data_IF_996082650541
#
_entry.id   IF_996082650541
#
_cell.length_a   1.000
_cell.length_b   1.000
_cell.length_c   1.000
_cell.angle_alpha   90.00
_cell.angle_beta   90.00
_cell.angle_gamma   90.00
#
_symmetry.space_group_name_H-M   'P 1'
#
loop_
_entity.id
_entity.type
_entity.pdbx_description
1 polymer ?
#
# COMPACT_ATOMS: atom_id res chain seq x y z
N UNK A 1 -13.72 -49.32 -6.88
CA UNK A 1 -13.05 -48.60 -5.83
C UNK A 1 -11.73 -49.42 -5.82
N UNK A 2 -10.21 -48.14 -6.55
CA UNK A 2 -9.44 -48.39 -6.37
C UNK A 2 -8.22 -46.94 -7.37
N UNK A 3 -8.82 -45.59 -6.70
CA UNK A 3 -7.91 -44.84 -8.18
C UNK A 3 -7.40 -43.90 -7.07
N UNK A 4 -8.06 -43.66 -5.77
CA UNK A 4 -7.52 -42.17 -5.38
C UNK A 4 -5.75 -42.46 -4.70
N UNK A 5 -5.48 -43.52 -3.93
CA UNK A 5 -3.90 -43.38 -3.71
C UNK A 5 -3.10 -43.02 -5.07
N UNK A 6 -3.06 -43.18 -5.70
CA UNK A 6 -2.37 -42.37 -6.67
C UNK A 6 -1.50 -41.24 -7.05
N UNK A 7 -2.28 -40.34 -6.88
CA UNK A 7 -1.89 -38.96 -7.37
C UNK A 7 -1.06 -37.93 -5.96
N UNK A 8 -1.60 -38.40 -4.88
CA UNK A 8 -0.97 -38.02 -3.86
C UNK A 8 1.10 -38.73 -4.01
N UNK A 9 1.10 -39.62 -4.54
CA UNK A 9 2.51 -39.72 -4.51
C UNK A 9 3.48 -39.30 -5.16
N UNK A 10 2.94 -38.35 -6.50
CA UNK A 10 3.23 -38.09 -8.05
C UNK A 10 4.04 -36.39 -7.61
N UNK A 11 3.25 -35.66 -6.48
CA UNK A 11 3.16 -34.82 -5.82
C UNK A 11 4.35 -34.32 -5.45
N UNK A 12 5.06 -34.93 -4.80
CA UNK A 12 6.36 -35.38 -4.18
C UNK A 12 7.35 -35.24 -4.23
N UNK A 13 7.50 -36.06 -5.61
CA UNK A 13 8.64 -35.91 -6.18
C UNK A 13 8.74 -34.29 -6.84
N UNK A 14 8.58 -34.01 -7.36
CA UNK A 14 8.41 -32.72 -8.22
C UNK A 14 8.65 -31.10 -7.19
N UNK A 15 8.67 -31.08 -6.02
CA UNK A 15 9.20 -30.18 -4.80
C UNK A 15 10.81 -29.98 -5.16
N UNK A 16 11.18 -28.77 -5.15
CA UNK A 16 12.50 -28.69 -5.06
C UNK A 16 13.08 -29.17 -3.35
N UNK A 17 14.63 -29.10 -3.39
CA UNK A 17 14.54 -29.36 -1.42
C UNK A 17 14.57 -27.95 -0.97
N UNK A 18 14.16 -27.29 -0.97
CA UNK A 18 14.20 -25.88 -0.47
C UNK A 18 12.42 -25.67 -0.12
N UNK A 19 11.76 -25.96 -1.09
CA UNK A 19 9.95 -26.23 -0.69
C UNK A 19 9.97 -27.30 0.24
N UNK A 20 10.75 -28.10 0.40
CA UNK A 20 10.60 -29.20 1.37
C UNK A 20 10.89 -28.90 2.38
N UNK A 21 12.11 -28.55 2.15
CA UNK A 21 12.33 -27.41 3.63
C UNK A 21 12.12 -26.75 4.80
N UNK A 22 11.12 -25.46 3.69
CA UNK A 22 10.09 -24.59 3.67
C UNK A 22 8.91 -25.60 4.44
N UNK A 23 8.48 -26.11 3.90
CA UNK A 23 7.10 -26.91 4.29
C UNK A 23 7.19 -27.70 5.80
N UNK A 24 8.32 -28.40 5.90
CA UNK A 24 8.70 -29.14 7.35
C UNK A 24 8.96 -27.90 8.40
N UNK A 25 9.48 -26.68 7.94
CA UNK A 25 9.61 -25.50 9.20
C UNK A 25 8.44 -25.21 9.13
N UNK A 26 7.31 -24.84 8.33
CA UNK A 26 6.36 -24.27 8.27
C UNK A 26 5.02 -25.19 9.00
N UNK A 27 5.31 -26.84 9.21
CA UNK A 27 5.09 -27.62 9.78
C UNK A 27 5.27 -27.47 11.41
N UNK A 28 6.05 -27.55 11.64
CA UNK A 28 6.71 -27.28 13.06
C UNK A 28 5.83 -25.58 13.10
N UNK A 29 6.33 -24.13 12.75
CA UNK A 29 5.25 -23.50 12.75
C UNK A 29 3.75 -23.69 13.60
N UNK A 30 3.26 -24.44 12.75
CA UNK A 30 2.02 -25.06 12.87
C UNK A 30 1.44 -25.76 14.02
N UNK A 31 2.39 -26.56 14.23
CA UNK A 31 2.64 -27.63 15.43
C UNK A 31 2.49 -26.63 16.83
N UNK A 32 3.59 -26.03 16.98
CA UNK A 32 3.99 -24.87 18.02
C UNK A 32 2.92 -24.29 18.66
N UNK A 33 2.49 -24.14 19.97
CA UNK A 33 2.20 -23.36 20.69
C UNK A 33 2.18 -21.89 20.64
N UNK A 34 1.31 -21.32 20.45
CA UNK A 34 0.99 -19.84 20.68
C UNK A 34 2.25 -19.13 20.96
N UNK A 35 2.29 -19.20 22.14
CA UNK A 35 3.47 -18.86 23.06
C UNK A 35 4.90 -18.69 22.53
N UNK A 36 5.47 -20.26 21.65
CA UNK A 36 6.37 -20.64 20.69
C UNK A 36 6.47 -20.04 19.42
N UNK A 37 5.52 -19.39 19.06
CA UNK A 37 5.61 -19.56 17.10
C UNK A 37 6.46 -17.88 16.85
N UNK A 38 6.97 -17.11 17.81
CA UNK A 38 7.78 -16.26 17.52
C UNK A 38 9.05 -16.92 17.42
N UNK A 39 9.71 -17.92 18.11
CA UNK A 39 10.64 -18.52 17.94
C UNK A 39 10.57 -19.27 16.73
N UNK A 40 9.59 -19.66 15.85
CA UNK A 40 9.77 -20.76 14.55
C UNK A 40 9.46 -20.03 13.63
N UNK A 41 8.67 -18.51 13.86
CA UNK A 41 8.82 -17.44 13.24
C UNK A 41 10.11 -17.27 11.91
N UNK A 42 11.17 -16.50 12.76
CA UNK A 42 12.39 -16.38 12.30
C UNK A 42 12.77 -17.43 11.19
N UNK A 43 13.23 -18.68 11.51
CA UNK A 43 13.60 -19.78 10.24
C UNK A 43 12.62 -19.76 9.29
N UNK A 44 11.85 -19.37 9.45
CA UNK A 44 10.60 -19.90 8.26
C UNK A 44 10.40 -18.64 7.08
N UNK A 45 10.98 -17.03 7.85
CA UNK A 45 10.81 -15.88 7.33
C UNK A 45 12.24 -15.91 6.57
N UNK A 46 13.46 -16.62 6.98
CA UNK A 46 14.89 -16.77 6.30
C UNK A 46 14.88 -17.85 4.98
N UNK A 47 14.15 -19.09 5.39
CA UNK A 47 13.86 -19.83 4.36
C UNK A 47 13.02 -19.27 3.33
N UNK A 48 11.52 -18.23 3.57
CA UNK A 48 10.70 -17.68 2.54
C UNK A 48 11.79 -16.54 1.57
N UNK A 49 12.69 -15.68 2.22
CA UNK A 49 13.29 -15.19 1.46
C UNK A 49 14.57 -15.99 0.33
N UNK A 50 15.10 -17.10 1.07
CA UNK A 50 15.45 -17.68 0.28
C UNK A 50 14.84 -18.40 -0.81
N UNK A 51 13.89 -18.52 -0.76
CA UNK A 51 12.88 -19.54 -1.55
C UNK A 51 12.16 -18.15 -2.95
N UNK A 52 11.77 -17.24 -2.19
CA UNK A 52 11.30 -16.39 -2.98
C UNK A 52 12.19 -15.54 -4.09
N UNK A 53 13.37 -15.68 -4.26
CA UNK A 53 14.22 -15.26 -5.27
C UNK A 53 14.55 -16.35 -6.07
N UNK A 54 14.14 -17.80 -5.73
CA UNK A 54 14.23 -18.74 -6.99
C UNK A 54 13.22 -18.60 -7.99
N UNK A 55 13.13 -19.25 -8.64
CA UNK A 55 12.08 -19.56 -10.09
C UNK A 55 11.17 -20.07 -9.29
N UNK A 56 9.69 -20.00 -9.89
CA UNK A 56 8.70 -20.39 -9.15
C UNK A 56 8.34 -20.50 -7.53
N UNK A 57 10.07 -19.74 -6.93
CA UNK A 57 9.60 -19.47 -5.76
C UNK A 57 8.15 -18.31 -5.11
N UNK A 58 7.87 -17.42 -6.09
CA UNK A 58 6.64 -16.37 -5.57
C UNK A 58 5.29 -17.48 -5.85
N UNK A 59 5.56 -18.11 -6.64
CA UNK A 59 4.25 -18.80 -6.71
C UNK A 59 4.05 -20.19 -5.75
N UNK A 60 5.34 -20.75 -5.44
CA UNK A 60 5.31 -21.78 -4.17
C UNK A 60 4.60 -21.05 -2.88
N UNK A 61 4.90 -19.60 -2.91
CA UNK A 61 4.86 -18.70 -1.53
C UNK A 61 3.51 -18.68 -1.89
N UNK A 62 2.84 -18.05 -3.32
CA UNK A 62 1.39 -17.65 -2.67
C UNK A 62 0.78 -19.02 -2.51
N UNK A 63 0.78 -20.10 -3.62
CA UNK A 63 0.02 -21.31 -2.87
C UNK A 63 -0.17 -21.74 -1.53
N UNK A 64 1.29 -21.77 -0.81
CA UNK A 64 1.17 -22.08 1.02
C UNK A 64 0.69 -20.48 1.62
N UNK A 65 0.26 -19.31 1.04
CA UNK A 65 -0.08 -18.38 1.58
C UNK A 65 -1.18 -18.88 2.92
N UNK A 66 -2.23 -19.15 2.62
CA UNK A 66 -3.27 -19.82 3.21
C UNK A 66 -2.83 -20.65 4.58
N UNK A 67 -1.73 -21.18 4.68
CA UNK A 67 -1.18 -22.42 5.28
C UNK A 67 -0.61 -21.46 6.10
N UNK A 68 0.83 -20.24 5.60
CA UNK A 68 1.38 -19.46 6.52
C UNK A 68 0.43 -18.60 7.38
N UNK A 69 -0.85 -18.36 6.76
CA UNK A 69 -1.58 -17.59 7.92
C UNK A 69 -1.91 -18.43 8.59
N UNK A 70 -2.52 -19.38 8.43
CA UNK A 70 -3.10 -20.26 9.81
C UNK A 70 -2.32 -20.88 10.58
N UNK A 71 -1.23 -21.12 9.73
CA UNK A 71 0.53 -21.27 10.80
C UNK A 71 0.76 -20.42 12.09
N UNK A 72 0.33 -18.94 11.60
CA UNK A 72 0.18 -17.71 12.78
C UNK A 72 1.49 -17.38 12.58
N UNK A 73 2.06 -17.13 11.12
CA UNK A 73 2.97 -16.18 10.85
C UNK A 73 3.18 -15.05 11.32
N UNK A 74 2.06 -14.46 11.28
CA UNK A 74 1.70 -12.84 11.26
C UNK A 74 1.44 -12.96 12.97
N UNK A 75 1.40 -14.11 13.56
CA UNK A 75 0.63 -13.93 15.17
C UNK A 75 1.52 -13.08 16.04
N UNK A 76 1.60 -11.90 16.65
CA UNK A 76 2.11 -10.99 17.13
C UNK A 76 2.79 -10.19 16.78
N UNK A 77 2.67 -9.38 15.40
CA UNK A 77 3.59 -9.05 14.79
C UNK A 77 2.21 -7.86 14.32
N UNK A 78 2.84 -6.65 13.53
CA UNK A 78 1.99 -5.43 12.77
C UNK A 78 1.00 -5.72 11.71
N UNK A 79 1.11 -7.59 10.94
CA UNK A 79 0.99 -7.75 10.11
C UNK A 79 -0.53 -8.69 10.24
N UNK A 80 -1.02 -9.46 11.71
CA UNK A 80 -1.47 -10.20 12.41
C UNK A 80 -2.81 -9.97 12.18
N UNK A 81 -3.57 -8.68 12.07
CA UNK A 81 -4.74 -8.25 11.57
C UNK A 81 -4.99 -7.83 10.17
N UNK A 82 -5.13 -8.73 9.21
CA UNK A 82 -5.04 -7.97 7.88
C UNK A 82 -6.31 -7.30 7.63
N UNK A 83 -7.23 -6.95 8.41
CA UNK A 83 -8.27 -5.69 8.34
C UNK A 83 -7.70 -4.01 8.70
N UNK A 84 -6.76 -4.47 9.25
CA UNK A 84 -6.11 -3.05 10.64
C UNK A 84 -5.17 -2.57 9.40
N UNK A 85 -4.31 -3.50 8.23
CA UNK A 85 -3.41 -3.33 7.51
C UNK A 85 -3.47 -1.82 6.29
N UNK A 86 -2.50 -0.96 6.25
CA UNK A 86 -3.04 0.41 5.43
C UNK A 86 -2.14 -0.04 4.05
N UNK A 87 -2.67 0.53 2.82
CA UNK A 87 -1.67 -0.03 1.84
C UNK A 87 -0.59 1.74 1.93
N UNK A 88 -0.84 2.33 2.65
CA UNK A 88 0.02 3.40 2.59
C UNK A 88 1.64 3.51 3.47
N UNK A 89 1.18 2.31 4.35
CA UNK A 89 2.31 1.89 4.94
C UNK A 89 3.23 1.03 3.86
N UNK A 90 2.80 0.14 3.32
CA UNK A 90 3.94 -0.74 2.87
C UNK A 90 5.47 0.18 1.96
N UNK A 91 5.00 1.03 1.64
CA UNK A 91 5.94 1.69 0.87
C UNK A 91 7.23 1.78 1.69
N UNK A 92 6.95 2.61 3.32
CA UNK A 92 7.80 2.49 4.28
C UNK A 92 8.38 1.31 4.97
N UNK A 93 7.52 0.26 4.50
CA UNK A 93 8.12 -1.20 5.05
C UNK A 93 9.42 -1.36 3.74
N UNK A 94 8.94 -1.30 2.64
CA UNK A 94 9.54 -1.72 1.62
C UNK A 94 10.83 -0.77 1.60
N UNK A 95 11.08 0.42 1.92
CA UNK A 95 12.19 1.28 1.50
C UNK A 95 12.85 1.89 3.08
N UNK A 96 12.60 1.15 4.10
CA UNK A 96 13.05 1.45 5.58
C UNK A 96 13.40 -0.25 6.40
N UNK A 97 12.41 -0.72 5.73
CA UNK A 97 12.15 -1.82 6.62
C UNK A 97 13.80 -2.95 6.73
N UNK A 98 13.64 -3.68 7.73
CA UNK A 98 14.77 -5.01 7.59
C UNK A 98 13.91 -6.16 6.79
N UNK A 99 15.07 -7.08 6.16
CA UNK A 99 14.82 -7.64 5.28
C UNK A 99 13.85 -8.93 5.51
N UNK A 100 13.67 -9.11 6.65
CA UNK A 100 12.55 -9.70 7.76
C UNK A 100 11.11 -9.16 7.51
N UNK A 101 11.28 -7.53 7.66
CA UNK A 101 10.41 -7.03 7.42
C UNK A 101 9.55 -7.24 6.21
N UNK A 102 10.40 -7.25 5.58
CA UNK A 102 10.20 -6.88 3.84
C UNK A 102 9.66 -8.04 3.37
N UNK A 103 9.97 -9.61 3.97
CA UNK A 103 9.76 -10.82 3.40
C UNK A 103 8.52 -10.89 3.93
N UNK A 104 8.09 -10.48 5.45
CA UNK A 104 6.97 -10.74 6.28
C UNK A 104 5.77 -9.79 5.21
N UNK A 105 6.32 -8.41 5.00
CA UNK A 105 5.29 -7.71 4.27
C UNK A 105 4.88 -8.60 2.81
N UNK A 106 6.08 -8.64 2.14
CA UNK A 106 5.66 -9.53 0.98
C UNK A 106 4.53 -10.56 1.17
N UNK A 107 4.59 -11.68 1.85
CA UNK A 107 3.68 -12.72 2.60
C UNK A 107 2.58 -12.39 2.57
N UNK A 108 2.41 -11.46 3.42
CA UNK A 108 1.09 -10.55 4.05
C UNK A 108 0.43 -10.41 2.18
N UNK A 109 0.90 -9.97 1.83
CA UNK A 109 0.17 -9.35 -0.11
C UNK A 109 -0.08 -10.67 -0.52
N UNK A 110 0.79 -11.57 -0.60
CA UNK A 110 0.38 -13.25 -0.80
C UNK A 110 -0.68 -13.67 -0.36
N UNK A 111 -0.88 -13.50 0.94
CA UNK A 111 -2.23 -13.77 1.74
C UNK A 111 -3.38 -13.09 1.26
N UNK A 112 -3.18 -12.11 1.41
CA UNK A 112 -4.42 -11.28 0.86
C UNK A 112 -4.85 -11.54 -0.67
N UNK A 113 -3.75 -11.71 -1.81
CA UNK A 113 -4.30 -12.31 -2.63
C UNK A 113 -4.46 -13.34 -3.17
N UNK A 114 -4.54 -14.40 -2.08
CA UNK A 114 -5.11 -15.73 -2.13
C UNK A 114 -6.67 -15.52 -1.72
N UNK A 115 -6.61 -14.47 -0.70
CA UNK A 115 -8.24 -14.52 -0.08
C UNK A 115 -8.84 -13.55 -1.44
N UNK A 116 -8.06 -12.15 -1.94
CA UNK A 116 -9.30 -11.40 -2.89
C UNK A 116 -9.43 -12.70 -4.43
N UNK A 117 -8.55 -13.78 -4.70
CA UNK A 117 -8.87 -14.83 -5.98
C UNK A 117 -9.98 -15.63 -5.02
N UNK A 118 -9.97 -15.56 -4.03
CA UNK A 118 -11.04 -17.26 -3.41
C UNK A 118 -10.35 -18.25 -3.11
N UNK A 119 -9.24 -18.23 -3.39
CA UNK A 119 -8.64 -19.69 -2.71
C UNK A 119 -8.51 -19.90 -1.31
N UNK A 120 -8.45 -19.07 -0.56
CA UNK A 120 -9.04 -19.46 0.97
C UNK A 120 -9.97 -17.65 1.37
N UNK A 121 -10.56 -18.62 2.77
CA UNK A 121 -11.66 -17.62 3.46
C UNK A 121 -10.88 -17.21 4.44
N UNK A 122 -10.74 -15.75 5.04
CA UNK A 122 -10.40 -15.21 6.29
C UNK A 122 -11.70 -14.51 7.19
N UNK A 123 -11.53 -14.60 8.38
CA UNK A 123 -12.28 -14.43 9.25
C UNK A 123 -12.52 -12.87 9.18
N UNK A 124 -11.49 -12.08 9.37
CA UNK A 124 -11.31 -10.75 9.67
C UNK A 124 -11.28 -9.80 8.29
N UNK A 125 -11.42 -10.60 6.88
CA UNK A 125 -11.35 -9.65 5.96
C UNK A 125 -12.09 -10.66 4.73
N UNK A 126 -13.11 -9.59 4.17
CA UNK A 126 -13.19 -10.50 2.63
C UNK A 126 -12.86 -10.08 1.06
N UNK A 127 -13.09 -10.93 0.37
CA UNK A 127 -12.38 -10.92 -1.18
C UNK A 127 -12.43 -9.52 -1.62
N UNK A 128 -13.47 -8.84 -1.75
CA UNK A 128 -13.55 -7.49 -2.47
C UNK A 128 -12.72 -7.01 -1.37
N UNK A 129 -12.64 -7.02 0.12
CA UNK A 129 -11.61 -6.17 1.15
C UNK A 129 -9.88 -6.11 0.10
N UNK A 130 -9.96 -7.31 0.53
CA UNK A 130 -8.88 -7.81 0.03
C UNK A 130 -8.00 -7.19 -1.49
N UNK A 131 -9.33 -7.80 -2.55
CA UNK A 131 -8.84 -6.90 -3.71
C UNK A 131 -8.77 -5.36 -3.46
N UNK A 132 -9.61 -4.85 -2.87
CA UNK A 132 -9.37 -3.43 -2.63
C UNK A 132 -8.14 -2.62 -1.94
N UNK A 133 -7.74 -3.53 -1.22
CA UNK A 133 -6.51 -3.32 -0.67
C UNK A 133 -4.92 -3.24 -1.65
N UNK A 134 -5.33 -4.22 -2.48
CA UNK A 134 -4.35 -4.86 -3.21
C UNK A 134 -4.61 -3.43 -4.35
N UNK A 135 -5.45 -3.45 -4.70
CA UNK A 135 -5.49 -2.49 -5.96
C UNK A 135 -5.00 -0.71 -5.62
N UNK A 136 -5.07 -0.66 -3.94
CA UNK A 136 -4.71 0.48 -3.65
C UNK A 136 -3.04 0.48 -3.29
N UNK A 137 -3.04 -0.91 -3.09
CA UNK A 137 -1.06 -1.02 -3.02
C UNK A 137 -0.42 -0.68 -4.18
N UNK A 138 -0.98 -1.20 -5.19
CA UNK A 138 -0.43 -1.47 -6.33
C UNK A 138 -0.28 -0.09 -7.22
N UNK A 139 -1.82 0.68 -6.83
CA UNK A 139 -1.51 2.21 -7.19
C UNK A 139 -0.92 3.50 -6.44
N UNK A 140 -0.63 2.64 -5.18
CA UNK A 140 0.43 3.65 -4.47
C UNK A 140 1.71 3.37 -4.95
N UNK A 141 2.18 2.31 -5.54
CA UNK A 141 3.30 2.10 -5.79
C UNK A 141 3.52 1.25 -7.26
N UNK A 142 2.90 2.37 -8.16
CA UNK A 142 3.12 2.24 -9.60
C UNK A 142 4.21 2.97 -10.28
N UNK A 143 5.37 3.78 -9.94
CA UNK A 143 6.69 4.08 -9.42
C UNK A 143 7.58 2.77 -9.46
N UNK A 144 6.97 1.65 -8.64
CA UNK A 144 7.99 0.60 -8.37
C UNK A 144 7.93 -0.27 -9.26
N UNK A 145 6.52 -0.46 -10.11
CA UNK A 145 6.72 -0.84 -11.13
C UNK A 145 6.56 -0.99 -12.91
N UNK A 146 6.59 0.87 -13.13
CA UNK A 146 6.86 1.40 -14.20
C UNK A 146 8.06 2.03 -14.09
N UNK A 147 8.80 2.23 -13.04
CA UNK A 147 10.01 3.20 -13.06
C UNK A 147 11.41 2.66 -13.04
N UNK A 148 12.42 3.21 -12.92
CA UNK A 148 13.76 2.22 -13.05
C UNK A 148 13.79 1.92 -11.78
N UNK A 149 14.35 0.47 -11.52
CA UNK A 149 15.00 0.17 -10.82
C UNK A 149 15.80 0.81 -9.36
N UNK A 150 15.24 0.87 -8.19
CA UNK A 150 16.07 1.98 -7.25
C UNK A 150 17.10 0.79 -6.65
N UNK A 151 18.26 1.72 -6.92
CA UNK A 151 19.59 1.87 -6.57
C UNK A 151 19.94 1.79 -5.02
N UNK A 152 18.96 2.68 -4.28
CA UNK A 152 19.08 2.57 -3.10
C UNK A 152 18.67 1.24 -2.52
N UNK A 153 17.46 0.74 -2.85
CA UNK A 153 17.08 -1.01 -3.17
C UNK A 153 17.81 -1.70 -3.43
N UNK A 154 18.43 -2.00 -4.49
CA UNK A 154 19.50 -2.88 -4.59
C UNK A 154 20.76 -2.90 -3.94
N UNK A 155 21.25 -1.75 -3.56
CA UNK A 155 22.45 -2.05 -1.88
C UNK A 155 22.01 -2.76 -0.78
N UNK A 156 20.67 -2.10 -0.32
CA UNK A 156 20.04 -2.60 0.95
C UNK A 156 19.82 -3.95 1.00
N UNK A 157 18.85 -4.56 -0.10
CA UNK A 157 18.04 -5.52 -0.20
C UNK A 157 18.82 -6.44 -1.20
N UNK A 158 19.81 -6.54 -2.06
CA UNK A 158 20.05 -7.21 -3.05
C UNK A 158 19.26 -7.95 -3.91
N UNK A 159 19.58 -9.68 -4.30
CA UNK A 159 18.40 -10.10 -4.57
C UNK A 159 17.51 -9.83 -4.32
N UNK A 160 16.85 -9.94 -2.96
CA UNK A 160 15.59 -9.00 -2.14
C UNK A 160 14.83 -8.26 -3.21
N UNK A 161 15.60 -7.14 -3.48
CA UNK A 161 14.89 -6.52 -4.31
C UNK A 161 14.59 -6.42 -5.82
N UNK A 162 14.92 -7.65 -6.11
CA UNK A 162 14.26 -8.01 -8.06
C UNK A 162 13.25 -8.80 -7.41
N UNK A 163 13.43 -9.99 -6.36
CA UNK A 163 12.48 -10.41 -5.57
C UNK A 163 11.07 -9.41 -5.45
N UNK A 164 10.85 -8.56 -4.86
CA UNK A 164 9.94 -7.65 -4.61
C UNK A 164 9.43 -6.85 -5.59
N UNK A 165 9.90 -6.55 -6.33
CA UNK A 165 9.27 -6.06 -8.00
C UNK A 165 8.82 -7.39 -8.54
N UNK A 166 9.22 -7.96 -8.63
CA UNK A 166 8.48 -9.30 -9.03
C UNK A 166 7.40 -10.28 -8.12
N UNK A 167 7.12 -9.78 -7.15
CA UNK A 167 5.92 -10.03 -6.14
C UNK A 167 4.85 -8.65 -6.41
N UNK A 168 5.25 -7.98 -6.97
CA UNK A 168 4.25 -7.10 -7.12
C UNK A 168 3.91 -7.10 -8.57
N UNK A 169 4.97 -7.42 -10.32
CA UNK A 169 4.60 -7.69 -10.83
C UNK A 169 3.29 -9.18 -10.80
N UNK A 170 3.54 -10.31 -9.88
CA UNK A 170 2.61 -10.91 -9.74
C UNK A 170 1.56 -10.68 -9.09
N UNK A 171 1.84 -10.02 -7.97
CA UNK A 171 0.02 -9.14 -7.76
C UNK A 171 -0.83 -8.81 -8.55
N UNK A 172 -0.26 -7.74 -10.08
CA UNK A 172 -0.59 -6.65 -10.62
C UNK A 172 -1.47 -7.76 -11.65
N UNK A 173 -0.75 -8.98 -12.16
CA UNK A 173 -0.68 -10.24 -13.26
C UNK A 173 -2.61 -10.81 -12.69
N UNK A 174 -2.57 -10.88 -11.25
CA UNK A 174 -4.06 -11.29 -10.63
C UNK A 174 -4.61 -10.04 -10.71
N UNK A 175 -4.56 -9.27 -10.16
CA UNK A 175 -5.91 -8.29 -9.62
C UNK A 175 -6.28 -7.54 -11.59
N UNK A 176 -5.27 -7.57 -12.59
CA UNK A 176 -5.22 -6.58 -13.34
C UNK A 176 -4.81 -5.23 -13.51
N UNK A 177 -4.50 -4.62 -14.73
CA UNK A 177 -4.25 -3.32 -14.98
C UNK A 177 -5.20 -2.08 -14.94
N UNK A 178 -6.36 -2.63 -15.76
CA UNK A 178 -7.45 -2.18 -15.50
C UNK A 178 -8.26 -1.37 -14.45
N UNK A 179 -7.89 -2.39 -13.69
CA UNK A 179 -8.66 -1.91 -12.62
C UNK A 179 -7.95 -1.43 -11.44
N UNK A 180 -6.50 -1.48 -11.42
CA UNK A 180 -5.79 -0.45 -10.74
C UNK A 180 -5.61 0.86 -11.53
N UNK A 181 -5.84 0.93 -13.10
CA UNK A 181 -6.04 2.36 -13.59
C UNK A 181 -7.38 3.38 -13.39
N UNK A 182 -8.43 2.16 -13.26
CA UNK A 182 -10.03 2.61 -12.45
C UNK A 182 -10.02 3.37 -11.56
N UNK A 183 -8.94 2.62 -10.38
CA UNK A 183 -9.10 3.43 -9.04
C UNK A 183 -8.03 4.66 -9.18
N UNK A 184 -6.99 4.53 -10.07
CA UNK A 184 -6.22 5.86 -9.68
C UNK A 184 -7.05 7.08 -10.31
N UNK A 185 -7.60 6.58 -11.31
CA UNK A 185 -8.62 8.08 -12.25
C UNK A 185 -9.89 8.32 -11.03
N UNK A 186 -10.35 7.51 -10.79
CA UNK A 186 -11.29 7.31 -9.86
C UNK A 186 -10.48 8.77 -8.42
N UNK A 187 -9.51 8.09 -7.63
CA UNK A 187 -8.82 8.87 -6.91
C UNK A 187 -8.43 10.42 -7.37
N UNK A 188 -7.92 10.56 -8.41
CA UNK A 188 -7.45 11.18 -9.00
C UNK A 188 -8.76 12.73 -9.14
N UNK A 189 -9.70 12.14 -9.43
CA UNK A 189 -11.15 13.11 -9.66
C UNK A 189 -11.52 13.55 -8.35
N UNK A 190 -11.49 12.29 -6.79
CA UNK A 190 -11.62 12.89 -6.39
C UNK A 190 -10.99 13.74 -5.14
N UNK A 191 -9.73 13.69 -5.38
CA UNK A 191 -9.06 14.97 -5.20
C UNK A 191 -8.76 15.89 -6.10
N UNK A 192 -9.42 16.12 -6.90
CA UNK A 192 -9.82 17.37 -7.60
C UNK A 192 -10.87 17.82 -7.66
N UNK A 193 -11.70 17.29 -6.83
CA UNK A 193 -13.34 17.22 -6.59
C UNK A 193 -13.13 18.24 -5.05
N UNK A 194 -12.00 17.45 -4.71
CA UNK A 194 -12.05 18.95 -2.93
C UNK A 194 -11.77 20.06 -3.13
N UNK A 195 -12.92 20.68 -3.01
CA UNK A 195 -12.41 22.06 -3.06
C UNK A 195 -11.39 22.13 -2.28
N UNK A 196 -10.48 23.13 -3.08
CA UNK A 196 -9.58 24.20 -2.42
C UNK A 196 -10.30 24.91 -1.33
N UNK A 197 -9.72 24.73 0.01
CA UNK A 197 -10.03 25.04 1.22
C UNK A 197 -11.03 26.39 0.91
N UNK A 198 -12.59 26.38 1.16
CA UNK A 198 -13.40 27.26 1.05
C UNK A 198 -12.77 28.49 1.28
N UNK A 199 -12.33 29.19 0.38
CA UNK A 199 -12.03 30.63 0.10
C UNK A 199 -13.37 31.44 -0.21
N UNK A 200 -14.41 30.63 -1.04
CA UNK A 200 -14.86 31.34 -1.35
C UNK A 200 -16.13 32.21 -0.63
N UNK A 201 -16.40 31.64 0.43
CA UNK A 201 -17.15 32.58 1.57
C UNK A 201 -16.61 33.41 2.45
N UNK A 202 -15.16 33.11 2.08
CA UNK A 202 -14.01 34.36 2.92
C UNK A 202 -13.76 35.55 2.05
N UNK A 203 -14.32 34.97 0.53
CA UNK A 203 -14.54 36.05 -0.59
C UNK A 203 -15.36 36.64 -0.71
N UNK A 204 -16.11 35.87 -0.56
CA UNK A 204 -17.76 37.11 0.15
C UNK A 204 -17.86 37.94 1.11
N UNK A 205 -17.38 37.46 2.20
CA UNK A 205 -17.30 37.80 3.53
C UNK A 205 -16.32 39.17 3.49
N UNK A 206 -15.32 39.37 2.71
CA UNK A 206 -13.87 40.04 2.92
C UNK A 206 -14.70 41.86 1.75
N UNK A 207 -15.65 41.02 0.62
CA UNK A 207 -16.29 41.56 -0.38
C UNK A 207 -17.20 42.69 0.02
N UNK A 208 -17.97 41.96 1.06
CA UNK A 208 -19.18 42.53 1.68
C UNK A 208 -18.64 43.72 2.61
N UNK A 209 -17.55 43.77 3.45
CA UNK A 209 -16.97 44.31 4.14
C UNK A 209 -16.55 45.59 3.41
N UNK A 210 -15.62 45.15 2.21
CA UNK A 210 -15.47 46.31 1.15
C UNK A 210 -16.65 47.46 0.62
N UNK A 211 -17.71 46.97 0.32
CA UNK A 211 -18.63 47.18 -0.21
C UNK A 211 -19.47 48.36 1.24
N UNK A 212 -19.32 47.78 2.65
CA UNK A 212 -19.75 48.50 3.64
C UNK A 212 -19.05 49.70 4.06
N UNK A 213 -17.80 49.40 3.61
CA UNK A 213 -16.82 50.67 4.39
C UNK A 213 -17.11 52.26 3.21
N UNK A 214 -17.07 51.20 1.93
CA UNK A 214 -17.30 52.41 0.61
C UNK A 214 -19.17 53.12 0.92
N UNK A 215 -19.79 52.29 1.04
CA UNK A 215 -21.04 52.95 1.04
C UNK A 215 -21.32 53.58 2.39
N UNK A 216 -19.98 53.80 3.53
CA UNK A 216 -19.89 54.95 4.63
C UNK A 216 -21.18 54.45 5.84
N UNK A 217 -21.56 52.92 5.67
CA UNK A 217 -22.91 52.45 6.66
C UNK A 217 -21.73 52.77 7.72
N UNK A 218 -21.62 53.26 8.66
CA UNK A 218 -21.04 53.05 10.49
C UNK A 218 -19.44 54.42 10.60
N UNK A 219 -19.21 54.04 11.49
CA UNK A 219 -18.13 54.11 12.11
C UNK A 219 -17.37 53.44 12.15
N UNK A 220 -16.14 52.87 11.40
CA UNK A 220 -15.70 51.81 11.45
C UNK A 220 -13.74 52.03 12.36
N UNK A 221 -13.09 53.27 12.74
CA UNK A 221 -11.96 53.82 13.36
C UNK A 221 -10.75 52.40 13.36
N UNK A 222 -10.43 51.73 13.55
CA UNK A 222 -8.85 51.12 13.55
C UNK A 222 -9.54 49.94 12.76
N UNK A 223 -10.48 49.18 13.01
CA UNK A 223 -11.14 47.98 12.02
C UNK A 223 -10.88 48.30 10.29
N UNK A 224 -11.04 49.60 10.18
CA UNK A 224 -11.11 49.74 8.29
C UNK A 224 -9.71 49.57 7.79
N UNK A 225 -8.53 50.13 8.98
CA UNK A 225 -7.53 49.64 8.16
C UNK A 225 -7.02 47.81 8.29
N UNK A 226 -7.75 46.97 9.10
CA UNK A 226 -7.42 46.00 9.34
C UNK A 226 -8.41 45.09 7.55
N UNK A 227 -9.44 45.41 7.61
CA UNK A 227 -10.41 45.65 6.24
C UNK A 227 -9.65 45.77 4.76
N UNK A 228 -8.46 47.21 4.90
CA UNK A 228 -8.44 47.81 3.90
C UNK A 228 -6.98 46.76 2.99
N UNK A 229 -6.65 46.17 4.55
CA UNK A 229 -5.64 44.76 4.22
C UNK A 229 -6.57 43.48 3.43
N UNK A 230 -6.95 43.33 3.96
CA UNK A 230 -7.86 41.89 3.77
C UNK A 230 -8.61 41.75 2.49
N UNK A 231 -8.93 43.44 2.11
CA UNK A 231 -9.66 43.28 0.65
C UNK A 231 -7.90 43.80 -0.43
N UNK A 232 -6.95 43.94 -0.11
CA UNK A 232 -5.93 44.30 -0.96
C UNK A 232 -5.41 43.08 -0.89
N UNK A 233 -5.08 42.09 0.15
CA UNK A 233 -4.47 41.00 0.22
C UNK A 233 -5.16 39.99 -1.27
N UNK A 234 -6.90 40.32 -1.49
CA UNK A 234 -7.80 39.12 -1.75
C UNK A 234 -7.87 39.58 -3.60
N UNK A 235 -7.90 40.96 -3.49
CA UNK A 235 -8.05 41.46 -4.94
C UNK A 235 -7.69 42.36 -5.15
N UNK A 236 -6.30 43.12 -4.59
CA UNK A 236 -4.99 43.59 -5.11
C UNK A 236 -3.69 42.29 -6.23
N UNK A 237 -3.12 43.19 -6.85
CA UNK A 237 -2.02 42.59 -7.45
C UNK A 237 -1.44 41.65 -6.69
N UNK A 238 -1.12 40.60 -7.15
CA UNK A 238 0.04 39.73 -6.30
C UNK A 238 1.13 40.63 -6.33
N UNK A 239 2.29 40.16 -5.22
CA UNK A 239 3.62 40.71 -4.88
C UNK A 239 4.65 40.24 -6.55
N UNK A 240 4.09 39.45 -7.17
CA UNK A 240 4.94 39.21 -8.34
C UNK A 240 4.52 40.19 -9.95
N UNK A 241 3.56 40.67 -9.39
CA UNK A 241 2.88 41.43 -10.14
C UNK A 241 3.49 43.28 -9.84
N UNK A 242 3.46 43.28 -8.58
CA UNK A 242 3.61 44.50 -8.47
C UNK A 242 4.70 45.80 -9.05
N UNK A 243 5.77 45.39 -9.99
CA UNK A 243 7.22 45.57 -10.70
C UNK A 243 7.10 45.33 -12.16
N UNK A 244 5.67 44.65 -12.80
CA UNK A 244 5.51 44.72 -14.06
C UNK A 244 4.79 46.11 -14.31
N UNK A 245 5.54 46.56 -15.41
CA UNK A 245 5.15 47.91 -15.76
C UNK A 245 3.89 47.82 -16.91
N UNK A 246 3.29 46.84 -16.92
CA UNK A 246 2.07 46.48 -17.70
C UNK A 246 2.30 47.50 -19.29
N UNK A 247 3.16 46.26 -20.15
CA UNK A 247 3.21 47.19 -21.54
C UNK A 247 2.30 46.62 -22.11
N UNK A 248 1.07 47.79 -22.31
CA UNK A 248 0.34 48.44 -23.76
C UNK A 248 -0.90 46.83 -23.89
#
# INVERSE_FOLDING_TARGET
MSDEHGQASQADESQSPREKKFIALLERLANARPFAKLRFQAPLLEQSRRLIVEPGGIEILYRLAPRLDEAGLFHGTDWDDPAALMPGLVNATLEQGSRDLVILESLSQLRLLAVANGVATHQGISAEQARHFLTQLLALNLNRLLGPPSETQRVRLGPLAEAVGKVFHFLMGHIGYGDILGHLIDEIWRILSQRPLQVAHVKAMVGQIAISIQQGSGDFGEARLGADRLTSALFGPTQGCLDDPGLD
#
